data_IF_521572814785
#
_entry.id   IF_521572814785
#
_cell.length_a   1.000
_cell.length_b   1.000
_cell.length_c   1.000
_cell.angle_alpha   90.00
_cell.angle_beta   90.00
_cell.angle_gamma   90.00
#
_symmetry.space_group_name_H-M   'P 1'
#
loop_
_entity.id
_entity.type
_entity.pdbx_description
1 polymer ?
#
# COMPACT_ATOMS: atom_id res chain seq x y z
N UNK A 1 12.24 13.73 13.75
CA UNK A 1 11.93 14.45 14.61
C UNK A 1 10.62 15.48 13.62
N UNK A 2 9.60 15.93 13.69
CA UNK A 2 8.63 16.72 13.19
C UNK A 2 7.88 17.42 14.40
N UNK A 3 6.97 18.21 13.19
CA UNK A 3 5.77 19.21 13.60
C UNK A 3 5.10 17.79 14.70
N UNK A 4 4.45 18.78 15.63
CA UNK A 4 3.69 17.14 16.41
C UNK A 4 2.12 17.21 15.57
N UNK A 5 1.71 17.96 14.86
CA UNK A 5 0.47 18.24 13.78
C UNK A 5 0.36 17.67 12.53
N UNK A 6 2.35 17.16 11.97
CA UNK A 6 2.63 17.04 10.58
C UNK A 6 1.42 15.48 10.11
N UNK A 7 1.92 14.96 11.10
CA UNK A 7 1.47 13.44 10.95
C UNK A 7 -0.36 13.22 10.99
N UNK A 8 -0.66 14.34 11.85
CA UNK A 8 -2.17 14.54 11.96
C UNK A 8 -3.29 14.90 10.57
N UNK A 9 -2.41 16.08 10.56
CA UNK A 9 -2.70 16.38 9.21
C UNK A 9 -2.06 15.50 7.46
N UNK A 10 -1.55 14.77 7.71
CA UNK A 10 -1.10 13.52 6.87
C UNK A 10 -2.45 12.55 6.80
N UNK A 11 -2.74 12.32 7.71
CA UNK A 11 -3.80 11.16 8.20
C UNK A 11 -5.06 11.70 7.89
N UNK A 12 -5.54 12.88 7.83
CA UNK A 12 -6.94 13.84 7.35
C UNK A 12 -6.99 13.34 5.42
N UNK A 13 -5.33 14.29 5.22
CA UNK A 13 -5.16 14.12 3.87
C UNK A 13 -5.81 12.76 3.34
N UNK A 14 -4.85 11.34 3.78
CA UNK A 14 -4.66 10.53 3.41
C UNK A 14 -6.38 10.02 2.95
N UNK A 15 -7.20 10.62 4.43
CA UNK A 15 -8.42 9.67 4.85
C UNK A 15 -9.39 10.34 3.44
N UNK A 16 -9.36 12.18 3.57
CA UNK A 16 -9.56 12.14 2.29
C UNK A 16 -9.96 11.72 0.44
N UNK A 17 -8.63 11.20 0.41
CA UNK A 17 -8.11 10.30 -0.64
C UNK A 17 -8.82 9.06 -0.99
N UNK A 18 -8.38 8.54 0.49
CA UNK A 18 -9.30 6.90 0.86
C UNK A 18 -11.06 7.07 -0.03
N UNK A 19 -11.53 8.23 0.96
CA UNK A 19 -13.10 8.02 0.62
C UNK A 19 -13.24 8.72 -1.12
N UNK A 20 -12.73 9.41 -1.36
CA UNK A 20 -12.52 9.31 -3.09
C UNK A 20 -12.50 8.07 -4.07
N UNK A 21 -11.58 6.98 -3.30
CA UNK A 21 -11.23 5.45 -3.37
C UNK A 21 -12.61 4.94 -3.60
N UNK A 22 -13.49 5.16 -2.91
CA UNK A 22 -14.96 4.51 -2.34
C UNK A 22 -15.96 4.83 -3.99
N UNK A 23 -15.61 5.89 -5.11
CA UNK A 23 -16.27 6.03 -6.27
C UNK A 23 -15.58 5.74 -6.98
N UNK A 24 -14.59 4.91 -6.96
CA UNK A 24 -13.49 4.29 -8.19
C UNK A 24 -14.22 3.34 -8.64
N UNK A 25 -14.48 3.12 -10.20
CA UNK A 25 -14.51 1.73 -10.69
C UNK A 25 -14.97 0.45 -10.59
N UNK A 26 -13.63 0.09 -9.83
CA UNK A 26 -12.62 -0.76 -9.55
C UNK A 26 -12.39 -1.16 -8.11
N UNK A 27 -13.61 -0.36 -7.16
CA UNK A 27 -12.76 -0.51 -6.12
C UNK A 27 -13.17 -2.06 -5.35
N UNK A 28 -14.29 -2.98 -5.75
CA UNK A 28 -14.64 -4.10 -5.37
C UNK A 28 -13.65 -4.82 -5.58
N UNK A 29 -12.60 -5.00 -6.14
CA UNK A 29 -11.31 -5.04 -6.44
C UNK A 29 -10.39 -5.14 -5.60
N UNK A 30 -10.30 -4.51 -4.54
CA UNK A 30 -9.50 -3.73 -3.81
C UNK A 30 -10.03 -4.51 -2.55
N UNK A 31 -9.41 -5.93 -2.43
CA UNK A 31 -9.53 -6.85 -0.61
C UNK A 31 -9.19 -6.24 0.58
N UNK A 32 -8.26 -6.24 0.46
CA UNK A 32 -7.34 -5.12 1.90
C UNK A 32 -6.32 -4.44 1.44
N UNK A 33 -6.77 -3.18 1.95
CA UNK A 33 -5.86 -1.93 2.45
C UNK A 33 -5.68 -1.53 4.09
N UNK A 34 -3.91 -1.69 3.52
CA UNK A 34 -3.64 -1.25 5.07
C UNK A 34 -2.66 -0.19 4.93
N UNK A 35 -2.40 0.48 6.08
CA UNK A 35 -1.50 1.66 6.22
C UNK A 35 -1.22 1.61 7.58
N UNK A 36 0.10 2.66 7.40
CA UNK A 36 1.11 3.15 8.57
C UNK A 36 1.34 4.39 8.39
N UNK A 37 0.87 5.39 8.91
CA UNK A 37 0.97 6.89 8.40
C UNK A 37 1.15 7.23 6.89
N UNK A 38 2.21 7.57 5.96
CA UNK A 38 2.53 8.05 4.75
C UNK A 38 2.62 6.49 3.89
N UNK A 39 2.91 5.42 4.44
CA UNK A 39 2.98 4.16 3.55
C UNK A 39 2.00 3.30 4.03
N UNK A 40 1.71 2.83 2.41
CA UNK A 40 0.26 1.96 2.80
C UNK A 40 0.49 1.23 1.60
N UNK A 41 -0.09 -0.20 1.94
CA UNK A 41 -0.43 -1.54 0.88
C UNK A 41 -1.67 -1.54 0.70
N UNK A 42 -1.84 -2.42 -0.64
CA UNK A 42 -3.45 -2.47 -0.97
C UNK A 42 -2.70 -4.08 -1.52
N UNK A 43 -4.44 -5.09 -1.28
CA UNK A 43 -4.32 -6.44 -1.87
C UNK A 43 -5.62 -6.27 -3.29
N UNK A 44 -4.75 -6.22 -4.29
CA UNK A 44 -5.91 -6.11 -5.32
C UNK A 44 -6.05 -7.03 -5.98
N UNK A 45 -7.52 -7.78 -6.31
CA UNK A 45 -7.88 -9.02 -6.81
C UNK A 45 -8.40 -8.85 -8.47
N UNK A 46 -7.33 -9.80 -9.09
CA UNK A 46 -7.40 -9.86 -10.72
C UNK A 46 -7.54 -8.35 -11.49
N UNK A 47 -6.26 -7.51 -11.01
CA UNK A 47 -6.11 -6.42 -11.54
C UNK A 47 -5.05 -6.35 -12.69
N UNK A 48 -5.63 -5.45 -13.94
CA UNK A 48 -4.54 -5.53 -14.64
C UNK A 48 -3.43 -4.34 -14.70
N UNK A 49 -2.55 -3.71 -15.10
CA UNK A 49 -1.47 -3.15 -14.93
C UNK A 49 -2.17 -1.38 -14.95
N UNK A 50 -2.81 -1.91 -15.93
CA UNK A 50 -3.77 -0.30 -16.22
C UNK A 50 -4.96 0.01 -14.96
N UNK A 51 -5.62 -0.95 -15.10
CA UNK A 51 -6.24 -0.33 -13.60
C UNK A 51 -5.37 0.02 -11.94
N UNK A 52 -4.39 -0.64 -12.06
CA UNK A 52 -3.96 -0.34 -10.78
C UNK A 52 -3.08 1.21 -10.89
N UNK A 53 -2.41 1.69 -12.52
CA UNK A 53 -2.18 2.84 -13.10
C UNK A 53 -3.60 4.02 -12.63
N UNK A 54 -4.77 3.81 -13.30
CA UNK A 54 -5.84 4.73 -13.43
C UNK A 54 -5.72 4.55 -11.78
N UNK A 55 -6.12 3.94 -10.81
CA UNK A 55 -6.08 4.05 -9.23
C UNK A 55 -5.32 4.85 -8.74
N UNK A 56 -4.30 4.55 -9.08
CA UNK A 56 -2.83 5.84 -8.38
C UNK A 56 -3.29 7.02 -9.09
N UNK A 57 -3.90 7.27 -10.46
CA UNK A 57 -4.01 8.59 -11.17
C UNK A 57 -5.28 9.04 -10.72
N UNK A 58 -6.70 8.60 -10.32
CA UNK A 58 -7.66 9.07 -9.65
C UNK A 58 -6.89 9.15 -8.33
N UNK A 59 -6.48 8.87 -7.07
CA UNK A 59 -5.70 9.28 -6.25
C UNK A 59 -4.97 10.59 -6.13
N UNK A 60 -4.20 10.40 -7.26
CA UNK A 60 -3.22 11.66 -7.25
C UNK A 60 -4.12 12.69 -7.89
N UNK A 61 -5.18 13.00 -8.65
CA UNK A 61 -6.13 14.28 -9.09
C UNK A 61 -6.71 14.71 -7.77
N UNK A 62 -6.80 14.20 -6.82
CA UNK A 62 -7.28 14.64 -5.37
C UNK A 62 -6.39 15.91 -4.53
N UNK A 63 -5.31 15.81 -5.14
CA UNK A 63 -4.44 16.69 -4.39
C UNK A 63 -2.97 17.21 -5.22
N UNK A 64 -3.72 18.24 -5.60
CA UNK A 64 -2.17 18.99 -6.17
C UNK A 64 -0.64 18.74 -6.10
N UNK A 65 -0.23 18.84 -4.56
CA UNK A 65 0.73 18.62 -4.14
C UNK A 65 1.12 17.30 -3.84
N UNK A 66 -0.25 16.46 -3.53
CA UNK A 66 0.29 15.28 -3.15
C UNK A 66 0.58 14.18 -4.35
N UNK A 67 1.37 13.26 -4.61
CA UNK A 67 1.76 12.48 -5.28
C UNK A 67 2.17 10.96 -4.55
N UNK A 68 1.23 9.89 -5.13
CA UNK A 68 1.59 8.58 -4.79
C UNK A 68 2.21 8.34 -5.88
N UNK A 69 3.07 6.94 -4.97
CA UNK A 69 4.16 6.55 -5.78
C UNK A 69 3.76 5.13 -5.44
N UNK A 70 4.03 4.19 -6.30
CA UNK A 70 3.62 2.62 -5.84
C UNK A 70 4.56 1.58 -7.05
N UNK A 71 4.71 0.48 -6.29
CA UNK A 71 5.53 -0.83 -6.72
C UNK A 71 4.21 -1.80 -6.47
N UNK A 72 4.64 -2.93 -7.21
CA UNK A 72 3.82 -3.77 -7.68
C UNK A 72 4.50 -5.05 -7.57
N UNK A 73 3.97 -5.76 -7.15
CA UNK A 73 4.03 -7.31 -7.09
C UNK A 73 3.51 -8.25 -7.17
N UNK A 74 3.64 -9.43 -7.59
CA UNK A 74 2.57 -10.31 -7.33
C UNK A 74 3.27 -11.31 -6.34
N UNK A 75 4.13 -11.37 -5.83
CA UNK A 75 4.70 -13.02 -4.94
C UNK A 75 4.91 -12.14 -3.91
N UNK A 76 5.75 -10.86 -3.34
CA UNK A 76 6.17 -10.51 -2.18
C UNK A 76 6.12 -9.03 -2.16
N UNK A 77 5.87 -8.88 -0.94
CA UNK A 77 6.09 -6.54 -1.09
C UNK A 77 6.60 -6.82 0.22
N UNK A 78 7.40 -5.48 0.23
CA UNK A 78 8.08 -4.72 1.33
C UNK A 78 7.35 -4.01 1.70
N UNK A 79 6.75 -4.15 3.44
CA UNK A 79 5.97 -2.72 3.91
C UNK A 79 6.87 -2.59 5.08
N UNK A 80 7.48 -2.10 5.58
CA UNK A 80 8.26 -1.59 6.82
C UNK A 80 9.47 -2.01 6.76
N UNK A 81 9.19 -2.71 8.20
CA UNK A 81 10.85 -3.65 8.32
C UNK A 81 10.18 -5.68 7.90
N UNK A 82 9.01 -5.36 7.19
CA UNK A 82 8.56 -7.06 6.95
C UNK A 82 7.90 -7.50 5.76
N UNK A 83 8.65 -8.57 5.30
CA UNK A 83 8.54 -8.44 3.69
C UNK A 83 7.00 -10.02 4.02
N UNK A 84 6.13 -9.18 3.31
CA UNK A 84 4.70 -9.92 3.20
C UNK A 84 4.58 -10.53 1.71
N UNK A 85 4.97 -12.07 1.71
CA UNK A 85 4.78 -12.53 0.62
C UNK A 85 4.03 -13.94 0.44
N UNK A 86 3.72 -14.39 -1.01
CA UNK A 86 2.46 -15.81 -0.99
C UNK A 86 3.72 -17.20 -0.75
N UNK A 87 3.76 -17.46 0.64
CA UNK A 87 4.43 -18.61 1.27
C UNK A 87 3.53 -19.76 1.07
N UNK A 88 4.18 -21.05 1.81
CA UNK A 88 3.53 -22.10 1.39
C UNK A 88 1.83 -21.90 2.29
N UNK A 89 1.52 -21.45 3.38
CA UNK A 89 0.43 -20.84 3.62
C UNK A 89 -0.70 -20.24 2.85
N UNK A 90 0.34 -19.56 1.97
CA UNK A 90 -0.46 -18.97 1.02
C UNK A 90 -1.57 -19.47 0.06
N UNK A 91 -0.87 -20.87 -0.14
CA UNK A 91 -1.33 -22.24 -1.35
C UNK A 91 -2.63 -22.73 -0.49
N UNK A 92 -1.94 -23.46 0.80
CA UNK A 92 -2.89 -24.20 1.34
C UNK A 92 -4.19 -23.68 2.28
N UNK A 93 -4.06 -22.25 2.53
CA UNK A 93 -5.08 -21.52 3.66
C UNK A 93 -5.83 -20.46 3.04
N UNK A 94 -4.79 -19.47 2.02
CA UNK A 94 -5.41 -18.30 1.26
C UNK A 94 -4.26 -17.05 1.92
N UNK A 95 -3.58 -17.66 3.23
CA UNK A 95 -2.91 -16.61 4.51
C UNK A 95 -1.51 -15.97 4.34
N UNK A 96 -1.33 -14.80 3.55
CA UNK A 96 0.22 -14.66 3.07
C UNK A 96 1.23 -14.85 4.78
N UNK A 97 1.95 -15.11 4.30
CA UNK A 97 3.42 -15.59 5.18
C UNK A 97 4.09 -14.21 5.65
N UNK A 98 4.43 -13.90 6.58
CA UNK A 98 5.35 -12.64 6.87
C UNK A 98 6.84 -13.08 6.93
N UNK A 99 7.89 -12.02 7.01
CA UNK A 99 9.31 -12.64 7.22
C UNK A 99 10.14 -11.42 7.85
N UNK A 100 10.77 -10.98 8.60
CA UNK A 100 11.43 -10.05 8.76
C UNK A 100 12.55 -9.18 7.46
N UNK A 101 12.15 -7.88 6.67
CA UNK A 101 12.56 -7.12 5.75
C UNK A 101 14.15 -6.91 6.02
N UNK A 102 15.36 -7.47 6.21
CA UNK A 102 16.58 -6.68 6.36
C UNK A 102 17.25 -6.21 4.92
N UNK A 103 17.96 -5.02 5.46
CA UNK A 103 18.68 -4.36 4.23
C UNK A 103 19.46 -5.11 3.97
N UNK A 104 20.01 -5.38 2.74
CA UNK A 104 21.59 -5.92 2.90
C UNK A 104 22.51 -5.23 3.34
N UNK A 105 22.45 -3.30 3.55
CA UNK A 105 23.34 -2.65 4.39
C UNK A 105 23.31 -2.87 5.43
N UNK A 106 22.69 -3.86 6.16
CA UNK A 106 22.45 -4.09 7.73
C UNK A 106 23.72 -4.94 8.22
N UNK A 107 24.81 -5.02 8.17
CA UNK A 107 25.37 -6.03 8.54
C UNK A 107 26.41 -5.45 10.04
N UNK A 108 25.25 -5.41 10.62
CA UNK A 108 25.94 -5.47 12.28
C UNK A 108 26.09 -6.62 12.86
N UNK A 109 27.03 -6.99 13.16
CA UNK A 109 27.11 -8.26 13.55
C UNK A 109 27.58 -8.16 15.24
#
# INVERSE_FOLDING_TARGET
>A
MGNNLSPEITDLRVYEVLNSLRTFQHQQKISRLYRFRDDGFFIYNEGTDDEIAQFFEHANRQHALLKFTHEKSQTKMQFLDVLVFKGRRFRETGILDLTTFRKKTENYQ
#
